data_IF_868291493898
#
_entry.id   IF_868291493898
#
_cell.length_a   1.000
_cell.length_b   1.000
_cell.length_c   1.000
_cell.angle_alpha   90.00
_cell.angle_beta   90.00
_cell.angle_gamma   90.00
#
_symmetry.space_group_name_H-M   'P 1'
#
loop_
_entity.id
_entity.type
_entity.pdbx_description
1 polymer ?
#
# COMPACT_ATOMS: atom_id res chain seq x y z
N UNK A 1 -45.21 18.17 18.09
CA UNK A 1 -44.31 18.08 16.27
C UNK A 1 -43.79 16.76 16.80
N UNK A 2 -44.16 15.57 15.80
CA UNK A 2 -43.65 14.46 16.01
C UNK A 2 -41.96 14.46 15.81
N UNK A 3 -40.91 14.57 16.47
CA UNK A 3 -39.67 14.48 15.60
C UNK A 3 -39.34 12.69 15.92
N UNK A 4 -39.68 12.49 14.98
CA UNK A 4 -39.57 11.03 14.42
C UNK A 4 -37.96 10.50 15.32
N UNK A 5 -38.07 9.82 15.73
CA UNK A 5 -36.59 9.03 16.40
C UNK A 5 -35.99 8.04 15.37
N UNK A 6 -36.22 8.30 14.24
CA UNK A 6 -35.54 7.64 12.97
C UNK A 6 -33.79 8.10 13.19
N UNK A 7 -33.00 7.55 14.28
CA UNK A 7 -31.73 6.84 14.24
C UNK A 7 -30.71 6.20 15.35
N UNK A 8 -30.43 5.23 14.51
CA UNK A 8 -29.61 4.13 14.79
C UNK A 8 -29.96 2.43 14.70
N UNK A 9 -30.92 1.72 13.67
CA UNK A 9 -31.02 1.00 13.73
C UNK A 9 -30.84 0.73 11.77
N UNK A 10 -30.12 1.50 11.19
CA UNK A 10 -29.72 0.54 9.85
C UNK A 10 -29.18 -0.18 9.98
N UNK A 11 -29.90 -1.51 9.61
CA UNK A 11 -29.14 -2.95 9.44
C UNK A 11 -28.71 -2.59 7.78
N UNK A 12 -27.51 -2.89 7.63
CA UNK A 12 -27.23 -3.06 6.91
C UNK A 12 -27.87 -4.30 5.77
N UNK A 13 -28.31 -3.20 4.40
CA UNK A 13 -29.16 -4.57 3.89
C UNK A 13 -28.30 -5.37 3.15
N UNK A 14 -27.46 -5.07 2.62
CA UNK A 14 -26.30 -6.07 1.69
C UNK A 14 -25.15 -6.49 2.63
N UNK A 15 -24.76 -7.42 2.21
CA UNK A 15 -22.93 -7.70 2.61
C UNK A 15 -21.90 -6.82 2.98
N UNK A 16 -21.87 -6.21 1.52
CA UNK A 16 -21.00 -5.17 1.52
C UNK A 16 -21.25 -4.08 2.31
N UNK A 17 -22.43 -3.83 2.26
CA UNK A 17 -22.56 -2.16 3.42
C UNK A 17 -22.53 -2.67 4.69
N UNK A 18 -22.48 -4.42 5.44
CA UNK A 18 -22.32 -4.91 6.53
C UNK A 18 -20.79 -4.97 6.81
N UNK A 19 -20.10 -5.41 6.10
CA UNK A 19 -18.48 -4.85 5.88
C UNK A 19 -17.82 -4.14 5.68
N UNK A 20 -18.32 -2.92 5.47
CA UNK A 20 -18.05 -1.14 5.21
C UNK A 20 -18.35 -0.93 6.54
N UNK A 21 -19.67 -1.18 7.05
CA UNK A 21 -19.86 -0.61 8.65
C UNK A 21 -18.98 -1.81 9.97
N UNK A 22 -18.65 -2.62 10.04
CA UNK A 22 -17.97 -3.56 10.34
C UNK A 22 -15.96 -2.88 10.10
N UNK A 23 -15.75 -2.58 8.74
CA UNK A 23 -14.57 -2.08 8.77
C UNK A 23 -14.88 -1.13 7.97
N UNK A 24 -14.80 0.18 8.08
CA UNK A 24 -14.69 1.28 7.60
C UNK A 24 -13.90 1.60 7.00
N UNK A 25 -12.61 1.22 7.02
CA UNK A 25 -11.06 1.12 6.27
C UNK A 25 -10.80 0.09 5.47
N UNK A 26 -10.36 0.02 4.02
CA UNK A 26 -9.73 -0.90 3.95
C UNK A 26 -8.73 -1.76 4.00
N UNK A 27 -7.83 -1.23 5.03
CA UNK A 27 -6.49 -1.30 5.89
C UNK A 27 -6.73 -2.60 6.72
N UNK A 28 -7.83 -2.21 7.57
CA UNK A 28 -8.86 -2.48 8.44
C UNK A 28 -9.53 -4.25 7.84
N UNK A 29 -10.17 -4.19 6.64
CA UNK A 29 -10.64 -5.04 6.45
C UNK A 29 -9.02 -6.15 5.36
N UNK A 30 -8.56 -5.50 4.96
CA UNK A 30 -7.45 -6.17 4.52
C UNK A 30 -6.10 -6.94 5.68
N UNK A 31 -6.68 -6.12 7.05
CA UNK A 31 -5.89 -7.09 8.10
C UNK A 31 -6.72 -8.21 8.39
N UNK A 32 -7.52 -7.93 8.57
CA UNK A 32 -8.52 -9.01 9.04
C UNK A 32 -8.39 -10.18 8.04
N UNK A 33 -8.10 -9.94 6.66
CA UNK A 33 -8.44 -10.74 5.84
C UNK A 33 -7.09 -11.66 5.91
N UNK A 34 -5.86 -10.90 5.84
CA UNK A 34 -4.02 -11.45 6.03
C UNK A 34 -4.39 -11.75 7.36
N UNK A 35 -5.13 -12.00 8.66
CA UNK A 35 -5.11 -12.93 9.92
C UNK A 35 -5.32 -14.15 9.39
N UNK A 36 -6.66 -14.01 8.79
CA UNK A 36 -7.64 -15.37 8.25
C UNK A 36 -6.59 -15.86 7.25
N UNK A 37 -5.32 -15.52 6.62
CA UNK A 37 -4.37 -16.47 5.94
C UNK A 37 -4.75 -16.23 4.35
N UNK A 38 -6.03 -15.60 4.06
CA UNK A 38 -6.47 -15.06 2.37
C UNK A 38 -5.34 -14.86 1.68
N UNK A 39 -5.46 -15.48 0.71
CA UNK A 39 -4.23 -15.25 -0.07
C UNK A 39 -3.57 -13.63 -0.57
N UNK A 40 -3.41 -13.13 -0.97
CA UNK A 40 -2.53 -11.46 -1.19
C UNK A 40 -3.42 -11.07 -2.57
N UNK A 41 -3.84 -12.33 -3.44
CA UNK A 41 -4.72 -11.64 -4.73
C UNK A 41 -6.12 -11.73 -4.62
N UNK A 42 -6.26 -12.30 -3.61
CA UNK A 42 -7.88 -12.39 -3.57
C UNK A 42 -7.98 -11.09 -2.46
N UNK A 43 -7.18 -10.93 -1.42
CA UNK A 43 -7.62 -9.92 -0.81
C UNK A 43 -7.64 -8.49 -1.46
N UNK A 44 -6.82 -8.23 -2.40
CA UNK A 44 -6.30 -7.15 -3.14
C UNK A 44 -7.45 -7.09 -4.11
N UNK A 45 -8.22 -8.04 -4.58
CA UNK A 45 -9.57 -8.32 -5.68
C UNK A 45 -10.71 -7.72 -4.48
N UNK A 46 -10.36 -8.01 -3.37
CA UNK A 46 -11.69 -7.73 -2.26
C UNK A 46 -12.02 -6.82 -1.99
N UNK A 47 -11.00 -5.87 -1.39
CA UNK A 47 -10.64 -4.41 -1.18
C UNK A 47 -10.54 -3.50 -2.40
N UNK A 48 -10.60 -4.04 -3.74
CA UNK A 48 -10.67 -3.18 -4.50
C UNK A 48 -12.31 -3.26 -5.46
N UNK A 49 -12.40 -4.25 -5.36
CA UNK A 49 -14.01 -4.44 -5.53
C UNK A 49 -15.39 -3.61 -4.24
N UNK A 50 -14.78 -3.93 -2.84
CA UNK A 50 -15.56 -3.76 -1.92
C UNK A 50 -15.27 -1.94 -1.84
N UNK A 51 -14.11 -1.29 -1.84
CA UNK A 51 -13.80 0.35 -1.20
C UNK A 51 -13.29 1.30 -2.74
N UNK A 52 -13.23 0.42 -3.61
CA UNK A 52 -12.85 1.22 -4.82
C UNK A 52 -11.41 1.59 -4.48
N UNK A 53 -10.44 1.08 -3.45
CA UNK A 53 -9.07 1.32 -3.30
C UNK A 53 -8.14 0.42 -4.01
N UNK A 54 -7.78 0.63 -4.60
CA UNK A 54 -6.23 0.01 -5.19
C UNK A 54 -5.08 -0.07 -4.41
N UNK A 55 -5.27 -1.38 -3.51
CA UNK A 55 -4.29 -1.92 -2.64
C UNK A 55 -2.75 -1.49 -3.39
N UNK A 56 -2.02 -0.59 -2.30
CA UNK A 56 -0.19 -0.76 -2.91
C UNK A 56 -0.27 -1.78 -3.53
N UNK A 57 0.61 -1.77 -4.80
CA UNK A 57 1.12 -2.89 -4.71
C UNK A 57 2.75 -2.77 -3.74
N UNK A 58 2.80 -3.84 -3.16
CA UNK A 58 4.37 -4.09 -2.43
C UNK A 58 5.19 -3.74 -2.99
N UNK A 59 5.90 -2.57 -3.48
CA UNK A 59 7.18 -2.11 -4.15
C UNK A 59 8.14 -3.71 -3.95
N UNK A 60 7.96 -4.15 -5.12
CA UNK A 60 9.35 -5.10 -5.32
C UNK A 60 10.79 -4.55 -4.64
N UNK A 61 11.20 -5.74 -4.13
CA UNK A 61 12.76 -4.98 -3.22
C UNK A 61 13.46 -3.80 -4.14
N UNK A 62 13.11 -4.66 -5.51
CA UNK A 62 13.90 -3.76 -6.76
C UNK A 62 13.15 -2.09 -6.59
N UNK A 63 12.01 -1.80 -6.38
CA UNK A 63 11.32 -0.75 -6.79
C UNK A 63 11.91 -0.01 -5.40
N UNK A 64 12.07 -0.74 -4.57
CA UNK A 64 12.66 -0.01 -2.48
C UNK A 64 13.48 0.44 -3.13
N UNK A 65 14.55 -0.32 -3.71
CA UNK A 65 16.42 0.02 -3.80
C UNK A 65 16.10 1.16 -4.53
N UNK A 66 15.41 1.49 -5.60
CA UNK A 66 15.34 1.88 -6.62
C UNK A 66 15.10 3.67 -6.29
N UNK A 67 14.29 3.75 -5.68
CA UNK A 67 13.15 4.85 -4.92
C UNK A 67 14.34 4.95 -3.69
N UNK A 68 15.64 4.36 -3.01
CA UNK A 68 16.55 4.79 -1.59
C UNK A 68 17.37 5.31 -2.53
N UNK A 69 17.74 4.68 -3.47
CA UNK A 69 18.96 5.01 -4.86
C UNK A 69 18.47 6.63 -5.31
N UNK A 70 17.28 6.58 -5.72
CA UNK A 70 16.70 8.20 -5.86
C UNK A 70 17.14 9.24 -4.93
N UNK A 71 16.42 8.90 -3.74
CA UNK A 71 16.01 9.78 -2.71
C UNK A 71 17.28 10.07 -2.50
N UNK A 72 18.38 9.03 -2.32
CA UNK A 72 20.24 9.54 -1.91
C UNK A 72 20.71 10.68 -2.54
N UNK A 73 20.62 10.46 -3.70
CA UNK A 73 20.78 11.14 -4.81
C UNK A 73 20.13 12.71 -4.84
N UNK A 74 18.76 12.58 -4.71
CA UNK A 74 17.78 13.98 -5.06
C UNK A 74 19.02 14.31 -3.32
N UNK A 75 19.16 14.48 -2.04
CA UNK A 75 19.79 14.63 -0.93
C UNK A 75 21.02 15.36 -1.11
N UNK A 76 21.87 14.35 -2.54
CA UNK A 76 23.22 14.41 -2.77
C UNK A 76 23.51 14.32 -4.01
N UNK A 77 23.18 15.59 -4.28
CA UNK A 77 23.25 15.94 -6.50
C UNK A 77 24.98 15.45 -6.57
N UNK A 78 26.06 15.87 -5.50
CA UNK A 78 27.25 15.20 -6.33
C UNK A 78 28.02 14.31 -5.83
N UNK A 79 26.89 13.11 -5.40
CA UNK A 79 27.73 12.01 -4.40
C UNK A 79 27.61 11.09 -6.17
N UNK A 80 28.93 10.21 -6.06
CA UNK A 80 29.08 9.38 -6.68
C UNK A 80 28.36 7.91 -6.44
N UNK A 81 28.17 7.42 -7.79
CA UNK A 81 27.96 6.29 -7.72
C UNK A 81 28.60 5.13 -6.75
N UNK A 82 29.42 4.97 -6.44
CA UNK A 82 30.49 4.61 -5.18
C UNK A 82 29.90 5.07 -4.23
N UNK A 83 29.79 5.68 -3.48
CA UNK A 83 29.00 6.84 -2.66
C UNK A 83 28.02 6.33 -2.43
N UNK A 84 27.06 6.22 -3.18
CA UNK A 84 26.08 5.81 -3.40
C UNK A 84 25.40 4.09 -2.83
N UNK A 85 26.55 3.41 -3.48
CA UNK A 85 26.26 1.91 -2.97
C UNK A 85 27.25 1.74 -1.36
N UNK A 86 28.22 2.32 -1.03
CA UNK A 86 28.49 2.79 0.22
C UNK A 86 27.83 2.65 1.11
N UNK A 87 27.09 3.48 1.26
CA UNK A 87 25.88 4.87 1.84
C UNK A 87 24.80 3.50 2.27
N UNK A 88 24.28 3.00 0.91
CA UNK A 88 23.07 2.27 1.03
C UNK A 88 23.37 0.50 0.95
N UNK A 89 24.73 0.15 1.20
CA UNK A 89 25.23 -1.33 0.93
C UNK A 89 24.28 -1.90 -0.40
N UNK A 90 24.67 -1.48 -1.38
CA UNK A 90 24.52 -2.17 -2.58
C UNK A 90 25.25 -2.00 -3.42
N UNK A 91 25.15 -2.92 -4.51
CA UNK A 91 26.29 -2.94 -5.65
C UNK A 91 26.51 -1.58 -6.66
N UNK A 92 27.57 -1.34 -6.67
CA UNK A 92 27.65 -0.40 -7.93
C UNK A 92 26.67 -0.35 -9.31
N UNK A 93 26.54 -1.79 -9.58
CA UNK A 93 25.50 -2.24 -10.56
C UNK A 93 23.97 -1.76 -10.56
N UNK A 94 23.57 -2.06 -9.00
CA UNK A 94 22.32 -1.97 -8.83
C UNK A 94 22.37 -0.61 -9.03
N UNK A 95 23.17 0.31 -8.27
CA UNK A 95 23.09 1.64 -8.14
C UNK A 95 22.61 2.30 -9.76
N UNK A 96 23.51 1.92 -10.55
CA UNK A 96 23.65 2.30 -12.01
C UNK A 96 22.22 1.67 -12.72
N UNK A 97 21.68 0.34 -12.26
CA UNK A 97 20.29 0.40 -13.02
C UNK A 97 19.67 1.40 -12.15
N UNK A 98 19.70 1.48 -11.08
CA UNK A 98 18.52 2.40 -10.31
C UNK A 98 18.56 3.23 -11.69
N UNK A 99 19.64 4.23 -11.56
CA UNK A 99 19.73 5.70 -12.23
C UNK A 99 19.43 5.84 -13.62
N UNK A 100 19.79 4.60 -14.03
CA UNK A 100 19.82 4.29 -15.76
C UNK A 100 18.33 4.34 -16.24
N UNK A 101 17.52 4.17 -15.72
CA UNK A 101 16.11 3.68 -15.76
C UNK A 101 15.78 2.92 -16.77
N UNK A 102 17.03 1.78 -17.15
CA UNK A 102 16.58 0.59 -17.98
C UNK A 102 16.06 -0.52 -17.30
#
# INVERSE_FOLDING_TARGET
>A
AIHSQEDKERVASTLEEWLKAVYPKASDYASKLKSLQVDRKTINMQVSTLYNESMPVLASKKESTKARVIDYKDKNPLASTREIATALNVSIGTVNNALSGK
#
